data_IF_719562256339
#
_entry.id   IF_719562256339
#
_cell.length_a   1.000
_cell.length_b   1.000
_cell.length_c   1.000
_cell.angle_alpha   90.00
_cell.angle_beta   90.00
_cell.angle_gamma   90.00
#
_symmetry.space_group_name_H-M   'P 1'
#
loop_
_entity.id
_entity.type
_entity.pdbx_description
1 polymer ?
#
# COMPACT_ATOMS: atom_id res chain seq x y z
N UNK A 1 5.07 -6.02 16.65
CA UNK A 1 6.49 -6.26 15.49
C UNK A 1 5.21 -7.16 13.95
N UNK A 2 4.60 -6.93 13.18
CA UNK A 2 4.17 -7.59 12.26
C UNK A 2 5.12 -8.13 11.59
N UNK A 3 4.97 -9.24 10.77
CA UNK A 3 6.29 -9.86 9.73
C UNK A 3 6.09 -8.79 9.01
N UNK A 4 7.15 -7.92 8.00
CA UNK A 4 7.52 -7.35 7.22
C UNK A 4 7.80 -8.20 5.97
N UNK A 5 7.30 -7.97 4.94
CA UNK A 5 6.85 -8.59 3.86
C UNK A 5 8.68 -8.14 3.40
N UNK A 6 9.59 -9.53 2.88
CA UNK A 6 10.52 -9.68 2.57
C UNK A 6 10.33 -9.51 0.41
N UNK A 7 11.02 -8.69 0.27
CA UNK A 7 11.66 -8.31 -1.21
C UNK A 7 12.95 -10.03 -1.87
N UNK A 8 13.51 -9.89 -0.45
CA UNK A 8 14.55 -10.89 -0.91
C UNK A 8 14.06 -12.73 -0.64
N UNK A 9 14.31 -13.56 -1.31
CA UNK A 9 14.12 -14.74 -1.61
C UNK A 9 15.22 -15.71 -2.20
N UNK A 10 15.61 -16.97 -1.74
CA UNK A 10 16.63 -17.66 -2.36
C UNK A 10 16.17 -18.14 -3.93
N UNK A 11 17.64 -17.92 -4.83
CA UNK A 11 17.16 -17.74 -6.22
C UNK A 11 17.60 -19.66 -6.08
N UNK A 12 17.60 -20.09 -5.57
CA UNK A 12 18.20 -21.43 -5.58
C UNK A 12 17.71 -22.34 -4.20
N UNK A 13 17.66 -23.75 -4.38
CA UNK A 13 17.11 -24.79 -3.04
C UNK A 13 18.36 -24.45 -1.76
N UNK A 14 18.11 -24.21 -0.93
CA UNK A 14 18.91 -23.83 0.41
C UNK A 14 18.66 -24.98 1.36
N UNK A 15 19.82 -25.84 1.12
CA UNK A 15 19.61 -27.30 2.21
C UNK A 15 19.17 -26.86 3.92
N UNK A 16 18.77 -26.99 4.55
CA UNK A 16 18.61 -26.49 5.64
C UNK A 16 19.19 -27.93 6.73
N UNK A 17 20.06 -28.47 7.35
CA UNK A 17 20.74 -29.40 8.29
C UNK A 17 20.23 -29.10 9.38
N UNK A 18 19.30 -30.06 9.79
CA UNK A 18 18.27 -30.29 11.10
C UNK A 18 18.94 -30.80 12.13
N UNK A 19 20.43 -31.67 12.44
CA UNK A 19 21.04 -32.40 12.37
C UNK A 19 21.57 -31.58 13.89
N UNK A 20 21.77 -32.19 15.11
CA UNK A 20 21.92 -31.78 16.55
C UNK A 20 23.49 -31.71 16.55
N UNK A 21 23.74 -30.20 16.08
CA UNK A 21 25.79 -29.54 16.26
C UNK A 21 25.77 -28.97 17.22
N UNK A 22 27.22 -29.12 18.22
CA UNK A 22 27.04 -28.05 19.10
C UNK A 22 26.77 -26.95 18.74
N UNK A 23 26.18 -26.04 20.18
CA UNK A 23 25.29 -24.81 19.78
C UNK A 23 27.10 -23.70 19.56
N UNK A 24 26.95 -23.35 18.27
CA UNK A 24 27.75 -22.40 17.74
C UNK A 24 27.13 -20.99 17.36
N UNK A 25 27.45 -20.06 18.01
CA UNK A 25 26.65 -18.53 17.37
C UNK A 25 26.69 -17.61 16.59
N UNK A 26 26.39 -18.26 15.14
CA UNK A 26 26.36 -18.04 14.07
C UNK A 26 24.95 -16.68 14.16
N UNK A 27 24.44 -15.97 14.90
CA UNK A 27 23.31 -15.22 14.88
C UNK A 27 24.13 -13.68 14.59
N UNK A 28 23.40 -14.03 12.71
CA UNK A 28 23.55 -13.16 11.95
C UNK A 28 22.26 -12.22 11.99
N UNK A 29 22.29 -10.72 11.85
CA UNK A 29 20.78 -10.06 11.95
C UNK A 29 20.33 -10.58 10.63
N UNK A 30 19.38 -10.87 10.28
CA UNK A 30 18.22 -11.27 9.10
C UNK A 30 17.61 -9.77 8.89
N UNK A 31 17.94 -8.57 9.61
CA UNK A 31 17.99 -7.08 8.76
C UNK A 31 19.00 -6.78 8.16
N UNK A 32 19.91 -7.62 7.36
CA UNK A 32 21.16 -6.42 6.93
C UNK A 32 19.99 -6.59 5.21
N UNK A 33 19.61 -4.86 5.22
CA UNK A 33 19.31 -4.41 4.34
C UNK A 33 20.46 -3.49 3.82
N UNK A 34 21.68 -4.01 3.44
CA UNK A 34 23.08 -3.44 2.61
C UNK A 34 22.63 -3.05 1.31
N UNK A 35 21.85 -3.03 0.72
CA UNK A 35 21.82 -2.32 -0.50
C UNK A 35 21.07 -0.62 -0.47
N UNK A 36 21.99 0.07 -1.13
CA UNK A 36 21.35 1.32 -0.72
C UNK A 36 19.90 1.60 -1.72
N UNK A 37 19.21 2.24 -1.06
CA UNK A 37 17.85 2.71 -1.22
C UNK A 37 18.21 3.23 -2.83
N UNK A 38 17.98 2.61 -3.76
CA UNK A 38 17.62 3.07 -4.77
C UNK A 38 16.87 4.21 -4.91
N UNK A 39 17.17 5.60 -5.08
CA UNK A 39 16.63 6.67 -5.32
C UNK A 39 15.23 6.34 -5.78
N UNK A 40 14.40 7.22 -4.77
CA UNK A 40 12.65 6.46 -5.31
C UNK A 40 12.13 7.50 -6.26
N UNK A 41 11.34 7.19 -7.14
CA UNK A 41 10.63 7.83 -8.00
C UNK A 41 10.25 9.21 -7.49
N UNK A 42 10.15 10.12 -8.50
CA UNK A 42 9.61 11.45 -7.87
C UNK A 42 7.80 11.40 -7.49
N UNK A 43 7.43 11.92 -6.30
CA UNK A 43 6.07 11.87 -5.94
C UNK A 43 5.18 12.81 -7.39
N UNK A 44 4.66 12.55 -8.31
CA UNK A 44 3.96 13.37 -9.01
C UNK A 44 2.96 13.78 -8.34
N UNK A 45 2.82 15.38 -8.64
CA UNK A 45 1.69 16.28 -8.27
C UNK A 45 0.40 16.02 -8.88
N UNK A 46 -0.62 16.60 -8.51
CA UNK A 46 -2.03 16.96 -9.23
C UNK A 46 -2.30 18.10 -8.47
N UNK A 47 -1.51 19.14 -9.32
CA UNK A 47 -2.28 20.72 -8.92
C UNK A 47 -3.30 21.12 -9.95
N UNK A 48 -4.33 20.73 -10.19
CA UNK A 48 -5.22 21.83 -11.37
C UNK A 48 -6.09 21.95 -10.66
N UNK A 49 -6.57 23.11 -10.31
CA UNK A 49 -7.39 23.82 -9.85
C UNK A 49 -9.11 23.67 -10.35
N UNK A 50 -8.98 23.21 -11.64
CA UNK A 50 -10.57 23.19 -12.42
C UNK A 50 -11.06 21.61 -12.47
N UNK A 51 -10.02 20.59 -12.27
CA UNK A 51 -9.78 19.25 -11.56
C UNK A 51 -11.07 19.07 -10.69
N UNK A 52 -12.06 18.42 -10.89
CA UNK A 52 -12.93 17.84 -9.62
C UNK A 52 -13.31 16.64 -9.55
N UNK A 53 -12.96 15.36 -10.38
CA UNK A 53 -13.16 14.16 -10.21
C UNK A 53 -11.78 13.51 -10.98
N UNK A 54 -11.33 12.49 -10.17
CA UNK A 54 -10.42 12.22 -9.53
C UNK A 54 -11.26 10.34 -9.85
N UNK A 55 -10.31 9.69 -10.71
CA UNK A 55 -10.43 7.91 -10.36
C UNK A 55 -9.03 7.38 -10.37
N UNK A 56 -9.43 6.11 -9.24
CA UNK A 56 -8.44 5.69 -8.22
C UNK A 56 -8.50 4.21 -8.89
N UNK A 57 -7.39 3.28 -9.24
CA UNK A 57 -7.21 2.32 -9.83
C UNK A 57 -6.04 1.92 -9.19
N UNK A 58 -6.42 0.22 -9.01
CA UNK A 58 -5.03 -0.66 -8.24
C UNK A 58 -4.24 -0.92 -9.52
N UNK A 59 -2.88 -1.13 -9.12
CA UNK A 59 -1.67 -1.51 -9.72
C UNK A 59 -0.50 -1.61 -8.93
N UNK A 60 0.57 -2.04 -10.00
CA UNK A 60 2.18 -2.22 -9.12
C UNK A 60 2.53 -1.36 -8.78
N UNK A 61 3.06 -1.67 -7.10
CA UNK A 61 3.31 -0.81 -6.39
C UNK A 61 4.84 -0.06 -6.85
N UNK A 62 5.64 -0.47 -8.04
CA UNK A 62 6.68 -0.02 -8.23
C UNK A 62 8.15 -0.34 -7.30
N UNK A 63 8.05 -1.56 -6.70
CA UNK A 63 9.15 -2.01 -5.72
C UNK A 63 9.82 -1.03 -5.30
N UNK A 64 11.25 -0.86 -4.95
CA UNK A 64 11.91 -0.19 -4.04
C UNK A 64 12.06 1.45 -4.78
N UNK A 65 11.47 1.82 -5.31
CA UNK A 65 11.74 2.98 -5.90
C UNK A 65 9.83 3.84 -5.99
N UNK A 66 9.28 2.90 -6.00
CA UNK A 66 7.59 3.51 -6.00
C UNK A 66 7.22 3.54 -4.80
N UNK A 67 6.08 2.76 -4.35
CA UNK A 67 5.97 3.15 -2.80
C UNK A 67 6.39 3.00 -1.76
N UNK A 68 7.14 1.82 -1.93
CA UNK A 68 8.33 1.68 -0.38
C UNK A 68 9.14 2.72 -0.75
N UNK A 69 9.88 3.22 -2.03
CA UNK A 69 10.79 4.02 -1.87
C UNK A 69 10.22 5.36 -1.17
N UNK A 70 8.92 5.82 -2.01
CA UNK A 70 8.85 6.86 -1.44
C UNK A 70 7.71 6.98 -0.08
N UNK A 71 7.43 6.46 0.70
CA UNK A 71 7.11 6.51 1.72
C UNK A 71 7.92 5.63 3.06
N UNK A 72 8.19 4.74 2.93
CA UNK A 72 9.32 3.94 3.60
C UNK A 72 8.75 3.15 3.95
N UNK A 73 7.18 2.54 3.60
CA UNK A 73 6.59 1.73 3.80
C UNK A 73 6.61 0.20 3.09
N UNK A 74 6.69 -1.02 3.84
CA UNK A 74 6.32 -2.09 3.60
C UNK A 74 4.97 -1.89 2.45
N UNK A 75 5.08 -2.69 0.84
CA UNK A 75 3.92 -2.46 -0.19
C UNK A 75 3.45 -4.18 0.14
N UNK A 76 2.10 -4.33 -0.32
CA UNK A 76 2.00 -5.85 -0.12
C UNK A 76 2.04 -6.49 -1.73
N UNK A 77 2.60 -5.40 -2.75
CA UNK A 77 2.47 -5.52 -4.22
C UNK A 77 1.94 -4.44 -5.01
N UNK A 78 0.83 -4.30 -4.60
CA UNK A 78 0.30 -3.20 -4.94
C UNK A 78 -0.18 -1.66 -4.28
N UNK A 79 -0.43 -0.73 -5.20
CA UNK A 79 -0.50 0.49 -4.94
C UNK A 79 -1.78 1.19 -5.46
N UNK A 80 -2.39 2.04 -4.87
CA UNK A 80 -3.12 3.03 -5.64
C UNK A 80 -2.75 4.31 -7.03
N UNK A 81 -3.34 4.51 -7.87
CA UNK A 81 -3.03 4.90 -8.80
C UNK A 81 -4.17 6.12 -9.10
N UNK A 82 -4.01 6.95 -8.91
CA UNK A 82 -4.70 8.27 -9.09
C UNK A 82 -4.67 8.93 -10.63
N UNK A 83 -5.73 8.79 -11.22
CA UNK A 83 -5.54 9.51 -12.78
C UNK A 83 -4.57 8.53 -13.45
N UNK A 84 -3.95 7.78 -13.28
CA UNK A 84 -2.50 7.00 -14.12
C UNK A 84 -1.29 6.83 -13.21
N UNK A 85 -1.49 8.10 -12.16
CA UNK A 85 0.11 8.53 -11.84
C UNK A 85 -0.09 7.64 -9.87
N UNK A 86 1.47 6.79 -10.01
CA UNK A 86 1.28 6.41 -8.81
C UNK A 86 1.30 7.29 -7.74
N UNK A 87 0.62 6.79 -6.71
CA UNK A 87 0.62 7.53 -5.50
C UNK A 87 0.87 8.73 -5.10
N UNK A 88 0.06 9.69 -6.35
CA UNK A 88 0.33 11.22 -6.53
C UNK A 88 -0.03 12.10 -5.10
N UNK A 89 0.75 13.06 -4.73
CA UNK A 89 -0.19 14.37 -3.91
C UNK A 89 -1.18 15.04 -4.52
N UNK A 90 -2.17 15.33 -3.76
CA UNK A 90 -3.35 15.83 -5.03
C UNK A 90 -3.66 16.65 -3.74
N UNK A 91 -3.58 17.97 -4.77
CA UNK A 91 -3.61 19.50 -4.15
C UNK A 91 -5.15 19.71 -4.47
N UNK A 92 -6.25 19.69 -3.19
CA UNK A 92 -7.69 20.52 -3.24
C UNK A 92 -7.93 21.59 -2.73
N UNK A 93 -8.87 22.53 -3.22
CA UNK A 93 -9.04 23.87 -2.49
C UNK A 93 -10.72 23.39 -1.35
N UNK A 94 -10.42 24.05 -0.36
CA UNK A 94 -11.39 23.87 0.20
C UNK A 94 -12.80 24.89 0.09
N UNK A 95 -13.98 24.32 -0.33
CA UNK A 95 -15.05 24.83 -0.53
C UNK A 95 -15.42 23.77 -1.22
N UNK A 96 -14.85 23.27 -2.17
CA UNK A 96 -15.15 22.56 -3.09
C UNK A 96 -15.49 20.69 -3.06
N UNK A 97 -16.30 20.55 -4.06
CA UNK A 97 -17.17 18.87 -3.23
C UNK A 97 -16.04 18.23 -4.88
N UNK A 98 -15.14 17.34 -4.79
CA UNK A 98 -15.02 16.38 -5.45
C UNK A 98 -15.54 14.91 -5.44
N UNK A 99 -15.22 14.58 -6.52
CA UNK A 99 -16.17 12.90 -6.66
C UNK A 99 -14.87 11.87 -7.28
N UNK A 100 -14.70 10.93 -6.43
CA UNK A 100 -13.36 10.00 -6.41
C UNK A 100 -13.78 8.73 -6.85
N UNK A 101 -13.90 8.28 -7.95
CA UNK A 101 -14.48 6.93 -9.12
C UNK A 101 -13.19 6.05 -8.24
N UNK A 102 -14.09 5.14 -7.61
CA UNK A 102 -13.16 3.93 -7.11
C UNK A 102 -13.00 2.55 -7.50
N UNK A 103 -12.13 1.96 -7.89
CA UNK A 103 -11.80 0.68 -8.74
C UNK A 103 -11.46 -0.17 -8.01
N UNK A 104 -11.24 -0.28 -7.10
CA UNK A 104 -10.54 -1.04 -5.76
C UNK A 104 -10.65 -2.68 -5.56
N UNK A 105 -12.18 -3.01 -6.52
CA UNK A 105 -13.37 -4.45 -6.36
C UNK A 105 -13.77 -3.95 -5.02
N UNK A 106 -14.75 -4.98 -5.11
CA UNK A 106 -16.34 -5.29 -3.93
C UNK A 106 -16.27 -6.60 -3.34
N UNK A 107 -15.67 -7.52 -3.18
CA UNK A 107 -15.47 -8.64 -2.98
C UNK A 107 -15.09 -8.70 -1.66
N UNK A 108 -15.58 -8.44 -0.27
CA UNK A 108 -15.12 -8.26 0.91
C UNK A 108 -14.65 -9.74 1.48
N UNK A 109 -14.56 -11.06 1.13
CA UNK A 109 -13.96 -12.26 0.98
C UNK A 109 -12.69 -12.48 0.32
N UNK A 110 -11.92 -11.86 -0.54
CA UNK A 110 -10.55 -11.70 -1.04
C UNK A 110 -10.58 -10.19 -0.57
N UNK A 111 -8.83 -10.23 0.17
CA UNK A 111 -8.10 -9.77 0.66
C UNK A 111 -7.02 -8.83 -0.74
N UNK A 112 -7.46 -9.68 -2.13
CA UNK A 112 -6.90 -9.36 -3.11
C UNK A 112 -7.71 -8.37 -3.90
N UNK A 113 -9.36 -8.51 -3.61
CA UNK A 113 -10.57 -8.41 -5.01
C UNK A 113 -11.58 -7.15 -3.93
N UNK A 114 -10.48 -6.59 -2.52
CA UNK A 114 -11.28 -5.90 -2.11
C UNK A 114 -10.33 -4.58 -1.28
N UNK A 115 -10.28 -3.77 -2.07
CA UNK A 115 -9.65 -2.49 -1.32
C UNK A 115 -10.30 -1.24 -1.29
N UNK A 116 -10.93 -1.34 -0.57
CA UNK A 116 -11.76 -0.10 -0.24
C UNK A 116 -11.09 1.35 -0.36
N UNK A 117 -11.38 2.53 -0.89
CA UNK A 117 -10.43 3.72 -0.31
C UNK A 117 -10.98 4.27 0.35
N UNK A 118 -10.05 4.59 1.34
CA UNK A 118 -10.31 5.52 2.52
C UNK A 118 -9.71 6.63 2.89
N UNK A 119 -10.16 8.05 3.12
CA UNK A 119 -9.64 9.22 3.33
C UNK A 119 -9.41 9.51 4.66
N UNK A 120 -8.16 9.98 5.04
CA UNK A 120 -8.09 9.97 6.63
C UNK A 120 -7.26 11.05 6.87
N UNK A 121 -6.70 11.64 7.67
CA UNK A 121 -5.82 12.72 8.31
C UNK A 121 -4.28 12.07 8.74
N UNK A 122 -4.63 10.47 8.59
CA UNK A 122 -2.81 9.93 9.06
C UNK A 122 -1.99 9.84 7.59
N UNK A 123 -1.05 10.08 7.44
CA UNK A 123 0.01 10.77 6.94
C UNK A 123 0.60 9.55 5.81
N UNK A 124 0.09 7.79 6.66
CA UNK A 124 0.93 6.72 6.21
C UNK A 124 -0.14 6.06 5.33
N UNK A 125 -1.42 5.96 5.91
CA UNK A 125 -2.93 5.63 5.88
C UNK A 125 -2.99 4.24 5.88
N UNK A 126 -3.40 3.04 5.89
CA UNK A 126 -3.34 1.84 6.46
C UNK A 126 -4.27 1.81 7.33
N UNK A 127 -5.57 2.73 7.92
CA UNK A 127 -6.22 2.76 9.00
C UNK A 127 -6.74 1.71 9.85
N UNK A 128 -6.86 0.60 8.51
CA UNK A 128 -7.20 -1.04 9.21
C UNK A 128 -5.77 -1.73 9.68
N UNK A 129 -4.43 -1.49 9.32
CA UNK A 129 -3.38 -1.79 10.40
C UNK A 129 -3.22 -1.52 11.90
N UNK A 130 -3.87 0.04 12.27
CA UNK A 130 -3.46 0.23 13.05
C UNK A 130 -4.58 -0.15 14.76
N UNK A 131 -3.77 -0.01 15.88
CA UNK A 131 -4.23 -0.95 16.96
C UNK A 131 -5.62 0.35 16.68
N UNK A 132 -6.54 -0.11 17.76
CA UNK A 132 -8.14 -0.08 17.86
C UNK A 132 -7.72 1.52 18.49
N UNK A 133 -6.98 1.71 19.56
CA UNK A 133 -6.57 3.25 20.13
C UNK A 133 -6.12 3.82 19.32
N UNK A 134 -5.30 3.62 18.41
CA UNK A 134 -4.37 4.63 17.33
C UNK A 134 -5.79 4.90 16.41
N UNK A 135 -6.11 4.42 15.63
CA UNK A 135 -7.53 4.51 15.22
C UNK A 135 -8.50 5.15 16.00
N UNK A 136 -9.16 5.34 16.74
CA UNK A 136 -9.68 6.20 17.51
C UNK A 136 -9.05 7.86 17.16
N UNK A 137 -7.65 7.48 17.60
CA UNK A 137 -7.17 9.02 17.48
C UNK A 137 -7.10 10.02 15.75
N UNK A 138 -7.51 9.15 14.76
CA UNK A 138 -7.52 9.17 13.39
C UNK A 138 -8.93 9.77 12.85
N UNK A 139 -8.71 11.64 12.10
CA UNK A 139 -10.28 11.35 11.64
C UNK A 139 -10.37 10.38 10.19
N UNK A 140 -11.54 10.21 9.94
CA UNK A 140 -11.72 9.82 9.02
C UNK A 140 -12.49 10.73 8.06
N UNK A 141 -11.95 11.24 7.24
CA UNK A 141 -12.66 12.39 6.37
C UNK A 141 -13.64 11.97 5.09
N UNK A 142 -13.55 10.33 4.71
CA UNK A 142 -14.64 10.10 3.62
C UNK A 142 -14.05 8.48 3.63
N UNK A 143 -14.89 7.86 3.09
CA UNK A 143 -15.03 6.27 2.50
C UNK A 143 -15.33 5.07 3.87
N UNK A 144 -16.12 5.59 4.65
CA UNK A 144 -16.63 5.22 5.80
C UNK A 144 -17.84 5.61 6.45
N UNK A 145 -18.41 4.33 7.04
CA UNK A 145 -19.73 4.44 7.45
C UNK A 145 -19.63 4.36 9.04
N UNK A 146 -20.21 4.37 9.88
CA UNK A 146 -20.15 3.96 11.23
C UNK A 146 -21.46 2.92 11.83
N UNK A 147 -21.07 2.13 11.94
CA UNK A 147 -22.14 0.70 12.31
C UNK A 147 -22.63 1.59 13.68
N UNK A 148 -23.75 1.34 14.53
CA UNK A 148 -24.42 1.58 15.90
C UNK A 148 -23.63 0.87 17.13
N UNK A 149 -22.93 0.57 16.35
CA UNK A 149 -21.18 -0.11 17.78
C UNK A 149 -20.44 0.51 17.43
N UNK A 150 -20.41 1.77 16.48
CA UNK A 150 -19.57 2.62 16.67
C UNK A 150 -18.01 1.79 15.13
N UNK A 151 -18.45 1.01 14.67
CA UNK A 151 -16.91 0.10 13.89
C UNK A 151 -17.36 0.43 12.60
N UNK A 152 -16.07 1.11 11.94
CA UNK A 152 -15.82 1.34 10.74
C UNK A 152 -16.28 0.41 10.02
N UNK A 153 -17.30 0.80 8.90
CA UNK A 153 -17.12 -0.19 7.64
C UNK A 153 -16.99 0.64 6.42
N UNK A 154 -16.08 0.39 5.47
CA UNK A 154 -15.79 0.82 4.59
C UNK A 154 -17.20 0.86 3.46
N UNK A 155 -17.24 2.21 3.01
CA UNK A 155 -18.31 2.82 1.87
C UNK A 155 -17.69 3.12 0.00
N UNK A 156 -16.33 3.14 0.51
CA UNK A 156 -15.66 3.24 -0.82
C UNK A 156 -14.96 2.20 -1.59
N UNK A 157 -15.92 1.06 -1.79
CA UNK A 157 -15.97 -0.07 -2.92
C UNK A 157 -16.57 -0.04 -4.06
N UNK A 158 -16.34 -0.47 -4.84
CA UNK A 158 -16.54 -0.06 -6.65
C UNK A 158 -15.92 -1.47 -7.49
N UNK A 159 -16.52 -1.78 -8.70
CA UNK A 159 -15.99 -2.66 -9.51
C UNK A 159 -14.54 -2.25 -9.32
N UNK A 160 -13.62 -3.73 -9.98
CA UNK A 160 -12.07 -3.77 -9.81
C UNK A 160 -11.89 -3.84 -11.73
N UNK A 161 -10.17 -2.58 -11.53
CA UNK A 161 -9.53 -1.71 -12.31
C UNK A 161 -8.51 -2.53 -11.47
N UNK A 162 -7.37 -3.06 -12.09
CA UNK A 162 -5.99 -3.88 -12.09
C UNK A 162 -5.05 -3.96 -12.93
N UNK A 163 -4.44 -2.85 -12.84
CA UNK A 163 -3.21 -2.73 -13.54
C UNK A 163 -2.13 -3.74 -13.41
N UNK A 164 -2.11 -4.50 -14.50
CA UNK A 164 -1.18 -5.81 -14.56
C UNK A 164 -0.18 -5.86 -15.54
N UNK A 165 1.55 -6.09 -15.32
CA UNK A 165 2.29 -6.09 -16.25
C UNK A 165 1.78 -7.65 -16.78
N UNK A 166 2.16 -7.36 -18.38
CA UNK A 166 2.02 -9.04 -19.09
C UNK A 166 3.71 -9.31 -18.91
N UNK A 167 3.68 -10.42 -18.40
CA UNK A 167 4.48 -11.06 -18.10
C UNK A 167 5.49 -10.81 -17.30
N UNK A 168 6.86 -11.32 -17.12
CA UNK A 168 8.01 -11.37 -15.86
C UNK A 168 8.54 -10.21 -15.97
N UNK A 169 8.39 -9.50 -14.71
CA UNK A 169 9.22 -8.07 -14.29
C UNK A 169 10.52 -8.38 -14.32
N UNK A 170 11.36 -8.12 -15.59
CA UNK A 170 12.31 -8.13 -15.58
C UNK A 170 13.52 -6.84 -14.81
N UNK A 171 12.80 -6.15 -13.81
CA UNK A 171 13.72 -4.89 -13.11
C UNK A 171 14.02 -5.79 -11.68
N UNK A 172 13.60 -7.16 -11.52
CA UNK A 172 13.99 -7.69 -10.15
C UNK A 172 15.60 -8.85 -10.42
N UNK A 173 15.73 -8.00 -11.71
CA UNK A 173 16.99 -8.98 -12.44
C UNK A 173 18.35 -8.06 -11.63
#
# INVERSE_FOLDING_TARGET
NEPAFHDIYPRGSISIELGRKEPYNTCFPFTRTIKALREPWERPKIIDRTLRTFTATLGPAGGKRGYQGITGMPSNGLAWYINGLLIPEIWMRRGFTYAIRIFGGNNPHSAEFYNPLIITDEPHGGLERLSEAAQKKIRVLAGVQYTLRGQPRPTSAGPLCLARHKGVDRRLD
#
